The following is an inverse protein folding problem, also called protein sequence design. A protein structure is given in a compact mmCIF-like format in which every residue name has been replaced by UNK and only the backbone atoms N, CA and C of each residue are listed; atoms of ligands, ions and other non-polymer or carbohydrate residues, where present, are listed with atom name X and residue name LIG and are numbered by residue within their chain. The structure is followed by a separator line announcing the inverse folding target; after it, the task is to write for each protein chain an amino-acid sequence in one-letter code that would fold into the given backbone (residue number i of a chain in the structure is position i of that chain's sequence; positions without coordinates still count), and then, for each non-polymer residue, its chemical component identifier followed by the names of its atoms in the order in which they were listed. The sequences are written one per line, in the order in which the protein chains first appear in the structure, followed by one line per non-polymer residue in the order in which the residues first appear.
data_IF_579154109151
#
_entry.id   IF_579154109151
#
_cell.length_a   1.000
_cell.length_b   1.000
_cell.length_c   1.000
_cell.angle_alpha   90.00
_cell.angle_beta   90.00
_cell.angle_gamma   90.00
#
_symmetry.space_group_name_H-M   'P 1'
#
loop_
_entity.id
_entity.type
_entity.pdbx_description
1 polymer ?
#
# COMPACT_ATOMS: atom_id res chain seq x y z
N UNK A 1 -0.31 -13.07 0.26
CA UNK A 1 -1.28 -12.60 0.19
C UNK A 1 -2.86 -12.84 0.66
N UNK A 2 -3.90 -12.49 0.25
CA UNK A 2 -5.20 -12.57 0.82
C UNK A 2 -6.03 -13.24 -0.22
N UNK A 3 -6.25 -14.20 0.26
CA UNK A 3 -7.15 -15.35 -1.22
C UNK A 3 -8.48 -15.82 -0.80
N UNK A 4 -9.53 -16.29 -1.33
CA UNK A 4 -10.16 -16.97 -1.00
C UNK A 4 -9.91 -18.28 -1.87
N UNK A 5 -9.66 -19.48 -0.82
CA UNK A 5 -9.04 -20.66 -1.97
C UNK A 5 -10.33 -21.31 -2.40
N UNK A 6 -10.13 -21.71 -3.91
CA UNK A 6 -10.92 -22.53 -4.62
C UNK A 6 -11.45 -24.06 -3.95
N UNK A 7 -12.62 -24.46 -3.62
CA UNK A 7 -12.87 -25.58 -3.25
C UNK A 7 -12.25 -26.79 -3.46
N UNK A 8 -11.86 -26.88 -5.36
CA UNK A 8 -11.77 -27.70 -5.59
C UNK A 8 -10.60 -27.76 -6.51
N UNK A 9 -9.19 -29.02 -6.54
CA UNK A 9 -8.50 -28.97 -7.14
C UNK A 9 -7.75 -28.52 -7.98
N UNK A 10 -8.78 -28.81 -9.15
CA UNK A 10 -8.76 -28.83 -10.74
C UNK A 10 -9.13 -27.97 -11.51
N UNK A 11 -9.11 -26.93 -11.66
CA UNK A 11 -9.53 -26.20 -13.26
C UNK A 11 -8.11 -25.75 -13.82
N UNK A 12 -8.45 -25.90 -15.13
CA UNK A 12 -6.94 -25.27 -15.99
C UNK A 12 -7.08 -23.20 -15.89
N UNK A 13 -6.98 -22.90 -15.17
CA UNK A 13 -6.91 -22.10 -14.13
C UNK A 13 -6.82 -20.39 -14.85
N UNK A 14 -7.97 -19.63 -14.93
CA UNK A 14 -7.91 -18.22 -15.71
C UNK A 14 -6.64 -16.96 -15.47
N UNK A 15 -5.77 -17.54 -14.40
CA UNK A 15 -4.72 -16.27 -14.17
C UNK A 15 -5.69 -16.17 -12.80
N UNK A 16 -5.15 -14.55 -12.83
CA UNK A 16 -5.36 -13.70 -11.73
C UNK A 16 -6.80 -13.45 -11.33
N UNK A 17 -7.72 -13.96 -12.25
CA UNK A 17 -9.38 -13.97 -12.17
C UNK A 17 -9.46 -14.89 -11.34
N UNK A 18 -9.26 -16.14 -11.19
CA UNK A 18 -9.81 -17.26 -9.87
C UNK A 18 -9.12 -16.76 -8.75
N UNK A 19 -7.82 -15.93 -8.17
CA UNK A 19 -7.35 -15.68 -7.08
C UNK A 19 -8.26 -15.09 -6.02
N UNK A 20 -9.37 -14.48 -6.90
CA UNK A 20 -10.43 -13.31 -5.93
C UNK A 20 -9.06 -12.44 -4.97
N UNK A 21 -8.39 -11.70 -4.82
CA UNK A 21 -7.68 -10.94 -3.80
C UNK A 21 -8.62 -10.53 -2.92
N UNK A 22 -8.36 -10.51 -2.03
CA UNK A 22 -9.53 -9.53 -1.01
C UNK A 22 -8.76 -8.16 -0.74
N UNK A 23 -9.11 -6.86 -1.33
CA UNK A 23 -9.03 -6.10 -0.91
C UNK A 23 -8.68 -5.52 0.40
N UNK A 24 -7.44 -5.00 1.30
CA UNK A 24 -6.90 -4.55 2.03
C UNK A 24 -7.31 -3.24 1.92
N UNK A 25 -7.76 -2.39 3.26
CA UNK A 25 -8.17 -1.18 3.48
C UNK A 25 -7.92 -1.13 4.79
N UNK A 26 -7.81 0.86 5.15
CA UNK A 26 -7.28 0.92 6.40
C UNK A 26 -6.59 0.73 6.63
N UNK A 27 -5.27 0.37 6.33
CA UNK A 27 -3.99 0.42 7.19
C UNK A 27 -3.35 1.45 7.62
N UNK A 28 -3.45 1.88 8.96
CA UNK A 28 -2.55 2.66 9.75
C UNK A 28 -0.92 2.83 9.37
N UNK A 29 -0.41 3.93 8.96
CA UNK A 29 1.27 3.55 8.73
C UNK A 29 1.80 4.36 10.03
N UNK A 30 2.64 4.51 10.84
CA UNK A 30 3.22 5.45 11.58
C UNK A 30 5.54 5.30 11.43
N UNK A 31 6.12 5.89 10.48
CA UNK A 31 7.09 5.99 10.12
C UNK A 31 7.73 7.18 10.90
N UNK A 32 9.16 6.81 11.49
CA UNK A 32 9.78 7.88 12.25
C UNK A 32 10.58 8.57 11.11
N UNK A 33 10.75 9.81 11.61
CA UNK A 33 11.44 11.06 10.29
C UNK A 33 12.74 10.88 10.43
N UNK A 34 13.39 10.42 10.02
CA UNK A 34 15.35 10.67 10.13
C UNK A 34 15.44 11.89 10.28
N UNK A 35 16.40 12.31 11.14
CA UNK A 35 16.88 13.56 12.10
C UNK A 35 17.28 14.57 11.21
N UNK A 36 16.63 15.77 11.44
CA UNK A 36 16.84 16.90 10.59
C UNK A 36 16.05 17.23 9.10
N UNK A 37 15.40 15.86 8.57
CA UNK A 37 14.51 15.76 7.78
C UNK A 37 13.35 16.36 7.37
N UNK A 38 12.95 16.81 6.63
CA UNK A 38 11.90 17.34 6.31
C UNK A 38 10.69 16.02 5.35
N UNK A 39 9.87 15.57 5.22
CA UNK A 39 9.30 15.11 4.10
C UNK A 39 8.56 16.51 2.98
N UNK A 40 9.64 15.82 1.99
CA UNK A 40 8.66 16.67 0.59
C UNK A 40 8.18 15.51 -0.34
N UNK A 41 7.40 14.89 -0.14
CA UNK A 41 6.51 14.13 -0.81
C UNK A 41 6.54 12.78 -0.11
N UNK A 42 5.11 12.19 -0.06
CA UNK A 42 4.12 10.89 -0.21
C UNK A 42 3.65 10.64 -0.91
N UNK A 43 4.00 8.92 -1.64
CA UNK A 43 3.20 8.24 -2.78
C UNK A 43 2.98 6.97 -2.58
N UNK A 44 2.00 6.44 -3.08
CA UNK A 44 1.70 5.46 -3.09
C UNK A 44 1.43 4.23 -4.21
N UNK A 45 2.15 3.35 -4.73
CA UNK A 45 2.09 2.27 -5.62
C UNK A 45 1.30 1.40 -5.32
N UNK A 46 0.45 0.63 -6.68
CA UNK A 46 -0.63 -0.76 -6.45
C UNK A 46 -0.49 -1.46 -8.04
N UNK A 47 -0.35 -2.58 -7.92
CA UNK A 47 -0.28 -3.17 -9.72
C UNK A 47 -1.84 -2.61 -9.79
N UNK A 48 -2.78 -2.40 -8.95
CA UNK A 48 -4.21 -2.08 -9.67
C UNK A 48 -4.25 -0.71 -10.38
N UNK A 49 -3.57 0.29 -10.10
CA UNK A 49 -3.08 1.56 -10.45
C UNK A 49 -1.79 1.76 -11.38
N UNK A 50 -1.91 2.04 -12.54
CA UNK A 50 -0.76 2.82 -13.55
C UNK A 50 -0.07 3.87 -12.93
N UNK A 51 -0.53 4.51 -12.30
CA UNK A 51 0.22 6.12 -11.73
C UNK A 51 0.28 5.38 -10.34
N UNK A 52 0.82 6.77 -9.56
CA UNK A 52 0.78 6.64 -8.13
C UNK A 52 0.25 8.21 -7.80
N UNK A 53 -0.54 7.16 -6.51
CA UNK A 53 -1.77 8.79 -5.63
C UNK A 53 -0.77 9.01 -4.81
N UNK A 54 -1.07 10.65 -4.76
CA UNK A 54 -0.65 11.26 -3.46
C UNK A 54 -1.38 10.85 -1.75
N UNK A 55 -0.70 10.85 -1.32
CA UNK A 55 -0.52 9.96 0.20
C UNK A 55 -0.72 11.60 1.27
N UNK A 56 -1.67 11.60 2.08
CA UNK A 56 -1.80 12.37 3.28
C UNK A 56 -0.74 12.18 4.08
N UNK A 57 -0.12 12.92 4.55
CA UNK A 57 0.97 12.85 5.53
C UNK A 57 0.78 13.90 6.66
N UNK A 58 0.92 13.61 8.06
CA UNK A 58 0.75 13.69 8.97
C UNK A 58 1.93 13.46 9.90
N UNK A 59 2.45 15.15 10.33
CA UNK A 59 4.03 14.67 11.37
C UNK A 59 3.29 14.84 12.47
N UNK A 60 3.72 13.83 13.49
CA UNK A 60 3.14 13.73 14.91
C UNK A 60 4.31 13.09 15.63
N UNK A 61 4.77 13.73 16.64
CA UNK A 61 5.88 13.04 17.95
C UNK A 61 6.99 12.23 16.72
N UNK A 62 7.66 13.62 15.87
CA UNK A 62 8.56 13.33 15.08
C UNK A 62 8.17 11.26 14.22
N UNK A 63 7.06 11.65 14.01
CA UNK A 63 6.50 10.09 12.79
C UNK A 63 5.82 10.94 11.99
N UNK A 64 5.82 10.21 10.58
CA UNK A 64 4.54 10.42 9.50
C UNK A 64 3.84 9.43 9.66
N UNK A 65 2.52 9.82 9.90
CA UNK A 65 1.35 9.04 10.01
C UNK A 65 0.67 9.32 9.02
N UNK A 66 -0.08 7.93 8.21
CA UNK A 66 -0.30 7.89 7.24
C UNK A 66 -1.17 7.02 6.94
N UNK A 67 -2.25 7.11 6.18
CA UNK A 67 -3.09 5.65 6.06
C UNK A 67 -2.82 5.14 4.39
N UNK A 68 -2.88 3.82 4.27
CA UNK A 68 -2.67 3.71 2.86
C UNK A 68 -4.26 3.34 2.40
N UNK A 69 -4.19 3.97 1.14
CA UNK A 69 -5.25 3.56 0.37
C UNK A 69 -5.60 2.09 0.07
N UNK A 70 -6.82 1.58 -0.44
CA UNK A 70 -6.80 0.04 -0.60
C UNK A 70 -6.30 -0.35 -1.94
N UNK A 71 -5.88 -1.60 -1.81
CA UNK A 71 -5.06 -2.58 -2.77
C UNK A 71 -5.01 -4.10 -2.38
N UNK A 72 -5.02 -4.62 -3.74
CA UNK A 72 -5.17 -5.83 -3.38
C UNK A 72 -3.70 -7.17 -3.37
N UNK A 73 -2.97 -6.65 -3.99
CA UNK A 73 -1.53 -7.74 -4.04
C UNK A 73 -0.62 -7.07 -2.80
N UNK A 74 -0.22 -6.04 -2.85
CA UNK A 74 0.33 -5.28 -2.66
C UNK A 74 0.70 -3.90 -2.91
N UNK A 75 0.60 -3.01 -1.85
CA UNK A 75 0.90 -1.44 -2.06
C UNK A 75 2.81 -0.54 -1.69
N UNK A 76 2.86 -0.37 -2.27
CA UNK A 76 4.27 0.49 -1.74
C UNK A 76 4.10 1.73 -1.46
N UNK A 77 4.22 2.62 -0.33
CA UNK A 77 4.44 4.05 0.39
C UNK A 77 5.89 4.17 0.13
N UNK A 78 5.53 5.56 -0.53
CA UNK A 78 7.25 5.80 -1.19
C UNK A 78 7.04 7.06 -0.10
N UNK A 79 8.15 7.52 0.32
CA UNK A 79 8.58 8.74 1.11
C UNK A 79 9.47 9.05 1.17
N UNK A 80 9.32 10.34 0.41
CA UNK A 80 10.88 11.57 0.40
C UNK A 80 11.03 12.37 0.98
N UNK A 81 12.45 12.08 1.35
CA UNK A 81 12.74 13.36 2.64
C UNK A 81 13.95 14.12 1.86
N UNK A 82 14.03 15.40 2.33
CA UNK A 82 14.85 16.55 2.49
C UNK A 82 15.48 17.03 3.59
N UNK A 83 17.25 17.19 3.55
CA UNK A 83 17.87 17.60 4.25
C UNK A 83 17.37 19.53 4.04
#
# INVERSE_FOLDING_TARGET
YNRTEPAKPKSAGGGIHDEKPIAINGIQCAVPLPQGAKLKAARFFTPEKESASELQVEIRRNKAHFTLPEFLVYGVAELKWSR
#
